data_IF_533813254154
#
_entry.id   IF_533813254154
#
_cell.length_a   1.000
_cell.length_b   1.000
_cell.length_c   1.000
_cell.angle_alpha   90.00
_cell.angle_beta   90.00
_cell.angle_gamma   90.00
#
_symmetry.space_group_name_H-M   'P 1'
#
loop_
_entity.id
_entity.type
_entity.pdbx_description
1 polymer ?
#
# COMPACT_ATOMS: atom_id res chain seq x y z
N UNK A 1 61.08 -72.43 -17.53
CA UNK A 1 59.55 -72.74 -17.15
C UNK A 1 59.21 -72.20 -16.01
N UNK A 2 60.04 -71.88 -15.02
CA UNK A 2 59.78 -70.65 -13.74
C UNK A 2 59.56 -69.49 -14.44
N UNK A 3 60.74 -68.78 -15.07
CA UNK A 3 61.13 -67.32 -15.66
C UNK A 3 59.74 -67.73 -16.54
N UNK A 4 59.32 -68.11 -17.22
CA UNK A 4 57.96 -67.76 -18.20
C UNK A 4 56.47 -67.89 -17.44
N UNK A 5 56.42 -68.22 -16.25
CA UNK A 5 55.58 -68.05 -15.65
C UNK A 5 55.52 -66.67 -14.59
N UNK A 6 56.57 -66.20 -14.04
CA UNK A 6 56.72 -65.17 -13.85
C UNK A 6 56.48 -63.74 -14.21
N UNK A 7 56.83 -64.06 -15.30
CA UNK A 7 56.70 -63.02 -17.12
C UNK A 7 55.02 -62.54 -17.46
N UNK A 8 54.18 -63.79 -17.21
CA UNK A 8 53.32 -64.28 -17.01
C UNK A 8 52.01 -63.69 -16.10
N UNK A 9 52.79 -63.95 -14.83
CA UNK A 9 51.92 -62.77 -14.09
C UNK A 9 51.94 -61.83 -13.57
N UNK A 10 53.77 -60.88 -14.14
CA UNK A 10 53.78 -59.71 -14.52
C UNK A 10 53.00 -58.95 -15.17
N UNK A 11 52.37 -59.75 -16.26
CA UNK A 11 51.82 -58.85 -17.66
C UNK A 11 50.28 -58.33 -16.84
N UNK A 12 49.46 -59.38 -16.07
CA UNK A 12 48.10 -59.26 -15.43
C UNK A 12 48.26 -58.58 -14.29
N UNK A 13 49.22 -57.74 -13.99
CA UNK A 13 48.77 -57.06 -12.59
C UNK A 13 49.31 -55.34 -12.59
N UNK A 14 48.86 -55.07 -14.16
CA UNK A 14 49.10 -54.00 -14.38
C UNK A 14 47.62 -53.85 -15.40
N UNK A 15 46.55 -54.35 -14.53
CA UNK A 15 45.21 -54.06 -14.90
C UNK A 15 44.29 -52.69 -14.58
N UNK A 16 44.36 -51.34 -14.99
CA UNK A 16 43.81 -50.46 -14.49
C UNK A 16 42.39 -50.46 -14.26
N UNK A 17 42.03 -51.26 -13.13
CA UNK A 17 40.96 -51.06 -12.53
C UNK A 17 40.78 -49.76 -12.67
N UNK A 18 39.87 -49.13 -13.84
CA UNK A 18 39.25 -47.59 -14.13
C UNK A 18 38.46 -47.24 -12.86
N UNK A 19 39.89 -46.37 -12.09
CA UNK A 19 39.06 -45.91 -10.71
C UNK A 19 37.47 -44.97 -10.85
N UNK A 20 36.44 -45.28 -11.31
CA UNK A 20 35.34 -44.83 -12.09
C UNK A 20 34.92 -44.82 -10.65
N UNK A 21 34.57 -43.06 -10.35
CA UNK A 21 33.96 -42.50 -9.02
C UNK A 21 32.46 -43.21 -9.24
N UNK A 22 32.55 -43.62 -7.85
CA UNK A 22 31.08 -44.99 -7.36
C UNK A 22 29.88 -43.54 -7.47
N UNK A 23 30.24 -42.23 -7.10
CA UNK A 23 28.91 -41.32 -7.71
C UNK A 23 29.79 -39.99 -7.90
N UNK A 24 28.70 -39.37 -8.48
CA UNK A 24 29.13 -37.58 -8.67
C UNK A 24 27.74 -37.09 -8.64
N UNK A 25 27.48 -35.89 -7.70
CA UNK A 25 26.35 -35.14 -8.01
C UNK A 25 27.02 -33.69 -7.29
N UNK A 26 26.09 -32.34 -7.79
CA UNK A 26 25.81 -31.90 -7.50
C UNK A 26 25.58 -31.45 -6.41
N UNK A 27 25.84 -30.45 -5.13
CA UNK A 27 24.72 -29.82 -4.26
C UNK A 27 23.92 -28.23 -4.66
N UNK A 28 22.80 -28.48 -4.75
CA UNK A 28 22.36 -27.50 -5.25
C UNK A 28 21.51 -26.26 -3.80
N UNK A 29 21.39 -25.03 -3.88
CA UNK A 29 20.81 -24.29 -2.65
C UNK A 29 20.13 -23.44 -3.74
N UNK A 30 18.94 -23.24 -3.08
CA UNK A 30 17.85 -22.30 -3.28
C UNK A 30 17.63 -20.74 -3.52
N UNK A 31 18.33 -19.98 -4.44
CA UNK A 31 18.64 -19.18 -4.34
C UNK A 31 17.53 -17.99 -4.62
N UNK A 32 17.78 -16.70 -3.95
CA UNK A 32 16.14 -15.72 -3.53
C UNK A 32 17.09 -14.25 -3.96
N UNK A 33 16.33 -13.91 -5.11
CA UNK A 33 16.64 -12.02 -4.75
C UNK A 33 15.65 -11.70 -4.50
N UNK A 34 16.09 -10.53 -3.04
CA UNK A 34 15.65 -10.35 -2.09
C UNK A 34 15.64 -8.24 -2.51
N UNK A 35 14.74 -7.97 -3.01
CA UNK A 35 14.49 -6.58 -3.32
C UNK A 35 13.81 -5.59 -2.73
N UNK A 36 14.33 -4.13 -2.76
CA UNK A 36 13.40 -2.86 -1.93
C UNK A 36 12.91 -2.66 -3.11
N UNK A 37 11.06 -2.71 -2.38
CA UNK A 37 9.90 -2.23 -3.62
C UNK A 37 9.94 -0.56 -4.11
N UNK A 38 10.80 0.09 -2.79
CA UNK A 38 10.85 1.23 -3.24
C UNK A 38 12.37 1.59 -3.74
N UNK A 39 12.61 3.09 -3.81
CA UNK A 39 13.66 3.74 -4.37
C UNK A 39 14.30 4.80 -2.93
N UNK A 40 15.96 4.74 -2.76
CA UNK A 40 16.29 5.54 -1.63
C UNK A 40 17.48 5.24 -1.63
N UNK A 41 18.34 6.00 -0.92
CA UNK A 41 19.34 6.10 -0.78
C UNK A 41 19.82 4.91 0.61
N UNK A 42 20.19 4.03 0.44
CA UNK A 42 20.77 2.66 1.03
C UNK A 42 21.37 3.45 2.00
N UNK A 43 20.38 3.61 3.50
CA UNK A 43 20.66 4.73 4.73
C UNK A 43 21.65 3.55 5.72
N UNK A 44 21.06 2.07 5.86
CA UNK A 44 21.46 0.82 6.75
C UNK A 44 21.01 -0.24 5.66
N UNK A 45 21.85 -1.28 6.31
CA UNK A 45 22.28 -2.16 5.62
C UNK A 45 23.34 -3.08 6.91
N UNK A 46 22.66 -4.26 7.74
CA UNK A 46 22.73 -4.87 8.33
C UNK A 46 23.27 -6.45 8.20
N UNK A 47 23.79 -6.87 7.12
CA UNK A 47 23.68 -8.63 6.31
C UNK A 47 25.30 -8.88 6.31
N UNK A 48 26.01 -9.96 7.01
CA UNK A 48 26.98 -10.20 6.25
C UNK A 48 26.81 -11.42 5.60
N UNK A 49 27.84 -12.15 5.05
CA UNK A 49 27.70 -13.56 4.28
C UNK A 49 27.81 -14.39 5.15
N UNK A 50 26.99 -15.85 5.59
CA UNK A 50 27.33 -16.41 5.92
C UNK A 50 25.93 -16.68 7.30
N UNK A 51 25.10 -15.18 7.37
CA UNK A 51 24.28 -15.04 8.18
C UNK A 51 23.25 -15.94 8.27
N UNK A 52 22.57 -16.52 9.61
CA UNK A 52 21.43 -16.76 9.11
C UNK A 52 20.48 -15.95 9.52
N UNK A 53 19.68 -15.55 8.82
CA UNK A 53 18.33 -14.70 8.84
C UNK A 53 17.12 -15.77 9.53
N UNK A 54 16.31 -14.68 10.26
CA UNK A 54 14.95 -15.07 10.77
C UNK A 54 13.82 -14.71 10.17
N UNK A 55 12.90 -15.22 9.18
CA UNK A 55 11.73 -14.90 8.73
C UNK A 55 11.01 -13.55 9.28
N UNK A 56 10.75 -12.24 8.40
CA UNK A 56 10.85 -11.14 8.73
C UNK A 56 11.49 -10.16 9.41
N UNK A 57 12.58 -10.53 9.55
CA UNK A 57 13.94 -9.85 9.48
C UNK A 57 14.13 -8.52 9.08
N UNK A 58 14.44 -7.36 9.84
CA UNK A 58 14.70 -6.19 9.02
C UNK A 58 16.10 -6.13 8.88
N UNK A 59 16.86 -6.00 8.00
CA UNK A 59 18.09 -6.40 7.07
C UNK A 59 18.60 -5.06 6.33
N UNK A 60 17.77 -3.90 6.34
CA UNK A 60 18.17 -2.69 5.57
C UNK A 60 17.02 -1.26 5.90
N UNK A 61 17.87 -0.62 5.22
CA UNK A 61 17.03 0.73 5.31
C UNK A 61 16.94 1.38 4.75
N UNK A 62 16.27 1.96 3.58
CA UNK A 62 16.40 3.30 1.84
C UNK A 62 15.39 4.53 2.67
N UNK A 63 15.92 5.55 2.41
CA UNK A 63 15.38 6.99 2.72
C UNK A 63 14.27 7.00 2.14
N UNK A 64 13.25 6.96 3.34
CA UNK A 64 11.92 7.38 3.01
C UNK A 64 11.24 8.30 3.55
N UNK A 65 11.78 9.43 3.43
CA UNK A 65 11.47 10.79 3.52
C UNK A 65 10.73 11.40 3.17
N UNK A 66 10.99 11.02 1.69
CA UNK A 66 9.48 11.83 0.17
C UNK A 66 8.74 10.67 0.49
N UNK A 67 7.94 9.50 0.89
CA UNK A 67 6.90 9.03 1.24
C UNK A 67 6.93 9.29 2.80
N UNK A 68 7.22 9.80 3.73
CA UNK A 68 6.98 10.29 4.78
C UNK A 68 6.11 11.43 4.97
N UNK A 69 6.87 12.84 4.47
CA UNK A 69 6.55 14.31 3.70
C UNK A 69 5.25 13.91 2.72
N UNK A 70 5.05 12.66 1.41
CA UNK A 70 3.66 12.86 1.13
C UNK A 70 2.62 12.70 1.79
N UNK A 71 2.99 11.64 2.72
CA UNK A 71 1.95 10.51 3.67
C UNK A 71 1.75 12.03 4.43
N UNK A 72 2.34 13.08 5.12
CA UNK A 72 1.69 13.86 5.92
C UNK A 72 0.99 15.07 4.73
N UNK A 73 1.73 15.27 3.95
CA UNK A 73 0.44 16.37 2.61
C UNK A 73 -0.52 15.78 2.75
N UNK A 74 -1.19 14.40 2.36
CA UNK A 74 -2.30 13.58 2.46
C UNK A 74 -3.04 13.63 3.13
N UNK A 75 -2.82 13.83 4.55
CA UNK A 75 -3.56 13.76 5.83
C UNK A 75 -3.63 15.14 5.83
N UNK A 76 -2.52 16.20 5.71
CA UNK A 76 -3.11 17.92 5.93
C UNK A 76 -4.07 18.24 4.54
N UNK A 77 -4.47 17.55 3.83
CA UNK A 77 -5.33 17.93 2.59
C UNK A 77 -6.32 17.18 2.97
N UNK A 78 -7.14 15.90 3.63
CA UNK A 78 -7.74 15.70 4.08
C UNK A 78 -8.41 16.20 5.75
N UNK A 79 -7.58 16.98 6.12
CA UNK A 79 -8.00 17.58 7.01
C UNK A 79 -8.87 18.80 6.36
N UNK A 80 -7.93 19.42 5.81
CA UNK A 80 -8.63 20.94 5.28
C UNK A 80 -9.86 20.88 4.71
N UNK A 81 -10.22 19.22 3.39
CA UNK A 81 -11.20 19.34 2.91
C UNK A 81 -12.14 18.61 3.57
N UNK A 82 -11.99 17.88 4.73
CA UNK A 82 -13.26 17.72 5.99
C UNK A 82 -13.54 19.31 7.00
N UNK A 83 -12.80 20.27 7.06
CA UNK A 83 -12.61 21.41 7.99
C UNK A 83 -13.90 21.93 6.44
N UNK A 84 -13.67 21.98 5.61
CA UNK A 84 -14.42 22.69 4.54
C UNK A 84 -15.92 22.48 4.94
N UNK A 85 -15.74 20.93 4.76
CA UNK A 85 -17.46 20.59 4.70
C UNK A 85 -18.12 20.85 5.80
N UNK A 86 -17.46 20.55 6.82
CA UNK A 86 -18.13 21.23 8.15
C UNK A 86 -18.43 22.41 8.44
N UNK A 87 -17.39 23.24 7.61
CA UNK A 87 -18.43 24.77 7.85
C UNK A 87 -19.19 25.03 7.01
N UNK A 88 -20.02 24.28 6.10
CA UNK A 88 -21.10 24.50 4.87
C UNK A 88 -22.24 23.69 5.91
N UNK A 89 -22.15 23.06 7.08
CA UNK A 89 -23.10 22.51 7.74
C UNK A 89 -24.27 23.94 8.51
N UNK A 90 -23.27 24.79 9.35
CA UNK A 90 -24.21 25.92 9.70
C UNK A 90 -25.00 26.63 8.62
N UNK A 91 -24.47 26.97 7.58
CA UNK A 91 -25.05 27.42 6.29
C UNK A 91 -26.34 27.14 6.22
N UNK A 92 -26.09 25.49 5.74
CA UNK A 92 -27.31 24.37 5.66
C UNK A 92 -28.21 24.97 6.57
N UNK A 93 -28.06 25.27 8.06
CA UNK A 93 -29.18 25.18 8.97
C UNK A 93 -29.80 26.53 8.87
N UNK A 94 -28.95 27.46 8.55
CA UNK A 94 -29.39 28.89 8.43
C UNK A 94 -30.65 28.79 7.46
N UNK A 95 -30.29 28.11 5.94
CA UNK A 95 -30.88 28.70 4.84
C UNK A 95 -32.21 27.48 4.97
N UNK A 96 -32.20 26.26 6.01
CA UNK A 96 -33.47 25.57 6.48
C UNK A 96 -34.36 26.29 7.34
N UNK A 97 -33.97 26.58 8.09
CA UNK A 97 -34.47 27.75 8.98
C UNK A 97 -35.36 28.86 8.23
N UNK A 98 -34.24 29.39 7.40
CA UNK A 98 -35.15 30.73 6.71
C UNK A 98 -36.22 30.28 5.75
N UNK A 99 -36.07 29.10 5.33
CA UNK A 99 -37.07 28.51 4.59
C UNK A 99 -38.31 27.93 5.32
N UNK A 100 -37.85 27.68 6.70
CA UNK A 100 -39.66 27.10 7.33
C UNK A 100 -39.83 28.40 7.76
N UNK A 101 -39.46 29.34 7.85
CA UNK A 101 -39.87 31.21 8.64
C UNK A 101 -40.73 31.19 7.18
N UNK A 102 -40.02 31.63 5.83
CA UNK A 102 -41.02 31.61 4.13
C UNK A 102 -42.31 30.82 4.33
N UNK A 103 -42.35 29.50 4.03
CA UNK A 103 -43.26 28.58 4.32
C UNK A 103 -44.32 29.11 5.44
N UNK A 104 -44.13 29.50 6.71
CA UNK A 104 -44.92 29.76 7.72
C UNK A 104 -45.24 31.05 7.42
N UNK A 105 -44.67 31.88 6.62
CA UNK A 105 -44.95 33.53 6.47
C UNK A 105 -46.12 33.20 4.90
N UNK A 106 -45.96 32.38 3.92
CA UNK A 106 -46.94 32.36 2.58
C UNK A 106 -47.95 31.69 3.32
N UNK A 107 -48.00 30.39 4.45
CA UNK A 107 -49.17 29.97 5.05
C UNK A 107 -50.17 31.19 5.62
N UNK A 108 -49.50 32.36 5.95
CA UNK A 108 -50.21 33.14 7.23
C UNK A 108 -50.54 34.26 6.08
N UNK A 109 -49.99 34.54 4.87
CA UNK A 109 -50.83 35.34 4.34
C UNK A 109 -51.62 34.63 2.92
N UNK A 110 -51.46 33.70 3.00
CA UNK A 110 -52.89 32.96 2.34
C UNK A 110 -54.05 33.08 3.22
N UNK A 111 -54.04 32.37 4.20
CA UNK A 111 -55.24 33.22 5.38
C UNK A 111 -55.49 34.67 5.19
N UNK A 112 -54.74 35.38 5.59
CA UNK A 112 -54.98 36.76 5.44
C UNK A 112 -55.60 37.40 4.45
N UNK A 113 -54.96 37.27 3.16
CA UNK A 113 -55.88 37.41 1.80
C UNK A 113 -57.52 36.48 1.23
N UNK A 114 -57.64 35.14 1.95
CA UNK A 114 -58.59 35.04 2.34
C UNK A 114 -59.84 35.25 2.49
N UNK A 115 -59.37 36.24 4.21
CA UNK A 115 -60.08 36.82 5.18
C UNK A 115 -59.87 38.81 4.61
N UNK A 116 -59.50 38.68 3.84
CA UNK A 116 -59.32 40.41 3.20
C UNK A 116 -58.45 41.20 3.79
N UNK A 117 -57.84 40.47 4.04
CA UNK A 117 -57.10 41.79 5.37
C UNK A 117 -55.16 41.48 4.40
N UNK A 118 -55.36 41.01 3.48
CA UNK A 118 -54.10 41.43 3.18
C UNK A 118 -54.12 41.13 1.48
N UNK A 119 -52.97 41.89 0.64
CA UNK A 119 -53.33 42.01 -1.27
C UNK A 119 -52.47 40.50 -1.84
N UNK A 120 -53.21 40.32 -2.87
CA UNK A 120 -52.66 39.16 -3.55
C UNK A 120 -51.32 39.40 -3.82
N UNK A 121 -50.91 40.55 -4.21
CA UNK A 121 -49.79 41.46 -4.22
C UNK A 121 -48.95 40.52 -3.98
N UNK A 122 -48.73 41.15 -2.61
CA UNK A 122 -47.92 40.28 -1.29
C UNK A 122 -47.75 39.24 -1.18
N UNK A 123 -48.79 37.78 -1.77
CA UNK A 123 -48.86 36.94 -1.38
C UNK A 123 -47.98 36.33 -2.64
N UNK A 124 -48.35 36.64 -3.84
CA UNK A 124 -47.27 36.48 -5.24
C UNK A 124 -45.85 36.78 -4.84
N UNK A 125 -45.38 37.79 -4.46
CA UNK A 125 -44.10 38.08 -4.34
C UNK A 125 -43.63 37.47 -2.98
N UNK A 126 -43.93 36.35 -2.31
CA UNK A 126 -43.30 35.33 -1.79
C UNK A 126 -43.36 33.93 -1.92
N UNK A 127 -44.55 33.80 -3.43
CA UNK A 127 -44.64 32.38 -4.11
C UNK A 127 -43.77 32.22 -5.29
N UNK A 128 -43.15 33.31 -5.79
CA UNK A 128 -42.08 33.64 -7.19
C UNK A 128 -40.78 33.27 -6.37
#
# INVERSE_FOLDING_TARGET
MPLIILLALALTACQENGNTSDAYGNFEAQEVIVSAEGNGQLLHFDVEEGQELPAGQQIGLIDTTQLHLKRQQLRASIQAVTGKTQEVQPQINVLLEQKQNLKREEKRLQALVADNAATSKQLDDIQG
#
